data_IF_545704055070
#
_entry.id   IF_545704055070
#
_cell.length_a   1.000
_cell.length_b   1.000
_cell.length_c   1.000
_cell.angle_alpha   90.00
_cell.angle_beta   90.00
_cell.angle_gamma   90.00
#
_symmetry.space_group_name_H-M   'P 1'
#
loop_
_entity.id
_entity.type
_entity.pdbx_description
1 polymer ?
#
# COMPACT_ATOMS: atom_id res chain seq x y z
N UNK A 1 -15.07 56.87 33.90
CA UNK A 1 -15.65 56.26 32.57
C UNK A 1 -14.28 55.76 32.13
N UNK A 2 -13.84 54.08 32.32
CA UNK A 2 -12.88 53.30 31.43
C UNK A 2 -13.21 52.68 30.52
N UNK A 3 -13.17 52.45 28.85
CA UNK A 3 -13.61 51.99 28.29
C UNK A 3 -12.68 50.35 28.27
N UNK A 4 -13.31 49.26 28.30
CA UNK A 4 -12.90 48.45 28.45
C UNK A 4 -12.78 47.77 26.86
N UNK A 5 -11.39 47.25 26.95
CA UNK A 5 -10.55 47.02 25.57
C UNK A 5 -11.58 45.44 25.24
N UNK A 6 -12.21 45.01 24.06
CA UNK A 6 -12.24 43.63 23.77
C UNK A 6 -11.18 42.76 23.90
N UNK A 7 -11.20 41.43 23.85
CA UNK A 7 -10.20 40.37 24.11
C UNK A 7 -9.94 40.17 22.84
N UNK A 8 -8.81 40.16 22.38
CA UNK A 8 -8.52 39.55 21.10
C UNK A 8 -8.60 37.32 21.33
N UNK A 9 -9.43 37.11 20.21
CA UNK A 9 -9.41 35.28 20.21
C UNK A 9 -8.04 35.06 20.04
N UNK A 10 -7.79 34.47 21.34
CA UNK A 10 -7.00 33.57 21.53
C UNK A 10 -6.44 32.42 20.14
N UNK A 11 -5.55 32.69 18.94
CA UNK A 11 -5.08 31.51 17.90
C UNK A 11 -5.27 30.04 18.93
N UNK A 12 -5.78 29.53 18.67
CA UNK A 12 -5.47 27.68 18.89
C UNK A 12 -4.83 27.38 17.69
N UNK A 13 -3.25 27.43 18.20
CA UNK A 13 -1.96 26.66 17.27
C UNK A 13 -2.75 25.34 17.41
N UNK A 14 -3.06 24.79 15.88
CA UNK A 14 -3.40 23.67 15.95
C UNK A 14 -2.01 22.80 16.40
N UNK A 15 -2.17 21.87 17.69
CA UNK A 15 -1.02 20.99 17.82
C UNK A 15 -1.16 20.17 16.90
N UNK A 16 -0.66 20.13 16.38
CA UNK A 16 -0.45 18.94 14.82
C UNK A 16 1.07 17.95 15.38
N UNK A 17 0.48 17.22 16.93
CA UNK A 17 0.82 16.48 17.76
C UNK A 17 0.86 14.75 17.54
N UNK A 18 0.90 14.86 16.17
CA UNK A 18 0.98 13.10 16.25
C UNK A 18 2.53 12.66 16.96
N UNK A 19 2.42 12.18 18.71
CA UNK A 19 3.42 11.73 19.08
C UNK A 19 4.57 10.78 18.64
N UNK A 20 5.80 11.30 18.39
CA UNK A 20 6.51 10.76 17.68
C UNK A 20 6.70 9.46 18.02
N UNK A 21 6.27 8.61 16.95
CA UNK A 21 6.46 6.90 16.94
C UNK A 21 7.98 6.86 18.29
N UNK A 22 7.76 5.67 18.98
CA UNK A 22 9.16 5.14 19.23
C UNK A 22 10.23 4.38 18.69
N UNK A 23 11.42 4.43 18.48
CA UNK A 23 12.55 3.76 17.29
C UNK A 23 12.33 2.54 17.18
N UNK A 24 11.51 1.51 18.19
CA UNK A 24 11.60 0.40 18.27
C UNK A 24 10.71 0.31 17.49
N UNK A 25 9.51 1.21 17.61
CA UNK A 25 8.46 0.82 16.64
C UNK A 25 8.08 1.44 14.86
N UNK A 26 9.18 2.17 14.54
CA UNK A 26 9.67 2.64 13.50
C UNK A 26 10.46 1.27 12.63
N UNK A 27 11.42 0.57 13.42
CA UNK A 27 12.15 -0.37 13.27
C UNK A 27 11.45 -1.33 13.02
N UNK A 28 10.17 -2.00 13.85
CA UNK A 28 9.07 -2.69 13.83
C UNK A 28 8.31 -2.82 12.49
N UNK A 29 7.94 -1.93 12.21
CA UNK A 29 7.39 -1.21 11.05
C UNK A 29 8.17 -1.35 9.65
N UNK A 30 9.10 -1.38 9.44
CA UNK A 30 10.15 -1.54 8.44
C UNK A 30 10.05 -3.04 8.19
N UNK A 31 10.79 -3.78 9.21
CA UNK A 31 11.35 -5.11 9.19
C UNK A 31 10.17 -6.00 8.89
N UNK A 32 8.64 -5.39 9.16
CA UNK A 32 7.28 -6.32 8.92
C UNK A 32 7.10 -5.82 7.81
N UNK A 33 7.61 -4.64 7.03
CA UNK A 33 7.28 -4.54 5.59
C UNK A 33 8.51 -5.46 5.08
N UNK A 34 9.77 -5.52 5.16
CA UNK A 34 10.42 -6.43 4.58
C UNK A 34 10.01 -7.89 4.57
N UNK A 35 9.36 -8.28 5.43
CA UNK A 35 9.19 -9.67 5.75
C UNK A 35 7.76 -10.01 5.27
N UNK A 36 6.99 -9.11 4.84
CA UNK A 36 5.77 -9.37 3.71
C UNK A 36 6.37 -9.16 2.11
N UNK A 37 7.17 -8.44 2.09
CA UNK A 37 8.05 -8.61 0.77
C UNK A 37 8.72 -9.56 0.45
N UNK A 38 9.21 -10.43 1.60
CA UNK A 38 10.22 -11.56 1.15
C UNK A 38 11.26 -11.76 1.30
N UNK A 39 11.52 -10.33 1.62
CA UNK A 39 13.17 -10.18 1.91
C UNK A 39 14.37 -10.81 2.73
N UNK A 40 13.82 -11.62 3.86
CA UNK A 40 14.24 -12.65 4.81
C UNK A 40 14.21 -14.17 4.51
N UNK A 41 14.15 -14.63 3.04
CA UNK A 41 13.91 -15.60 2.86
C UNK A 41 15.36 -16.60 3.28
N UNK A 42 16.47 -15.99 3.22
CA UNK A 42 17.50 -16.44 3.85
C UNK A 42 18.04 -16.23 5.45
N UNK A 43 16.92 -16.39 5.63
CA UNK A 43 17.02 -15.33 7.46
C UNK A 43 17.27 -14.16 7.65
N UNK A 44 16.70 -13.47 8.94
CA UNK A 44 16.73 -11.94 9.29
C UNK A 44 18.58 -11.51 9.52
N UNK A 45 18.67 -10.93 9.84
CA UNK A 45 20.52 -9.99 9.84
C UNK A 45 20.46 -10.27 11.32
N UNK A 46 21.54 -10.23 11.74
CA UNK A 46 22.04 -10.37 13.09
C UNK A 46 21.19 -9.08 13.79
N UNK A 47 21.02 -8.59 14.76
CA UNK A 47 20.42 -7.90 15.93
C UNK A 47 21.40 -6.29 16.09
N UNK A 48 22.85 -6.87 15.79
CA UNK A 48 23.99 -5.93 15.91
C UNK A 48 24.06 -5.49 14.65
N UNK A 49 23.90 -6.10 13.62
CA UNK A 49 23.52 -5.53 12.05
C UNK A 49 22.32 -4.59 11.69
N UNK A 50 21.45 -5.01 12.16
CA UNK A 50 20.20 -4.28 11.98
C UNK A 50 20.40 -3.04 13.30
N UNK A 51 21.12 -3.20 14.35
CA UNK A 51 21.87 -1.48 15.19
C UNK A 51 22.17 -0.60 14.32
N UNK A 52 23.34 -1.34 13.23
CA UNK A 52 24.08 -0.33 12.89
C UNK A 52 23.62 0.00 11.69
N UNK A 53 22.51 -0.66 10.51
CA UNK A 53 21.55 -0.26 9.78
C UNK A 53 20.60 0.79 9.55
N UNK A 54 20.21 0.28 11.14
CA UNK A 54 18.91 1.81 12.11
C UNK A 54 19.43 2.67 12.64
N UNK A 55 21.09 2.41 12.88
CA UNK A 55 21.89 3.88 13.56
C UNK A 55 21.05 3.64 15.27
N UNK A 56 20.78 3.18 16.20
CA UNK A 56 20.19 2.49 17.01
C UNK A 56 20.81 1.39 18.31
N UNK A 57 20.67 1.47 19.24
CA UNK A 57 20.83 0.80 20.43
C UNK A 57 20.63 -0.46 20.40
N UNK A 58 21.27 -1.74 20.43
CA UNK A 58 20.50 -3.21 20.40
C UNK A 58 19.08 -3.17 20.88
N UNK A 59 19.17 -2.76 22.67
CA UNK A 59 17.89 -3.02 23.06
C UNK A 59 16.37 -2.71 21.89
N UNK A 60 16.69 -1.55 21.43
CA UNK A 60 15.73 -0.81 20.49
C UNK A 60 15.49 -2.00 19.73
N UNK A 61 16.33 -1.99 18.87
CA UNK A 61 16.27 -3.92 17.86
C UNK A 61 15.61 -4.98 18.63
N UNK A 62 16.37 -5.56 19.62
CA UNK A 62 15.58 -6.51 20.00
C UNK A 62 14.12 -6.45 20.68
N UNK A 63 13.53 -5.20 21.29
CA UNK A 63 12.46 -4.96 21.15
C UNK A 63 11.62 -5.01 20.18
N UNK A 64 11.78 -4.55 18.71
CA UNK A 64 11.20 -4.35 17.65
C UNK A 64 11.10 -6.00 16.96
N UNK A 65 12.07 -6.66 17.08
CA UNK A 65 11.94 -8.33 17.30
C UNK A 65 11.43 -9.15 17.98
N UNK A 66 11.40 -8.56 19.59
CA UNK A 66 10.50 -9.08 20.46
C UNK A 66 9.18 -8.74 19.67
N UNK A 67 8.47 -8.09 19.29
CA UNK A 67 7.01 -7.46 18.87
C UNK A 67 6.67 -8.64 17.44
N UNK A 68 7.58 -8.72 16.87
CA UNK A 68 7.37 -9.58 15.53
C UNK A 68 7.10 -11.25 15.96
N UNK A 69 8.31 -11.33 17.37
CA UNK A 69 7.85 -12.77 17.60
C UNK A 69 6.51 -13.35 18.51
N UNK A 70 5.83 -12.05 19.00
CA UNK A 70 4.94 -12.14 19.39
C UNK A 70 3.62 -12.27 18.62
N UNK A 71 3.99 -11.73 17.52
CA UNK A 71 2.69 -11.86 16.23
C UNK A 71 2.71 -12.75 15.43
N UNK A 72 4.45 -13.75 16.11
CA UNK A 72 4.13 -15.27 15.27
C UNK A 72 4.98 -14.79 13.63
N UNK A 73 5.33 -13.15 13.50
CA UNK A 73 5.77 -13.31 12.09
C UNK A 73 7.24 -13.88 11.95
N UNK A 74 8.26 -13.66 13.31
CA UNK A 74 9.61 -14.58 13.15
C UNK A 74 9.83 -15.29 14.01
N UNK A 75 10.63 -16.59 13.89
CA UNK A 75 11.14 -17.57 15.14
C UNK A 75 12.47 -17.05 15.02
N UNK A 76 12.72 -17.63 16.97
CA UNK A 76 13.85 -17.39 16.95
C UNK A 76 14.58 -18.71 17.22
N UNK A 77 15.78 -19.00 16.27
CA UNK A 77 16.05 -20.58 16.07
C UNK A 77 17.67 -20.63 16.87
N UNK A 78 17.37 -21.53 18.13
CA UNK A 78 19.12 -21.59 18.72
C UNK A 78 19.72 -22.07 18.18
N UNK A 79 20.92 -20.79 17.90
CA UNK A 79 21.87 -21.31 17.27
C UNK A 79 22.27 -21.27 15.71
N UNK A 80 20.90 -20.45 15.10
CA UNK A 80 20.47 -20.55 13.60
C UNK A 80 19.84 -18.99 13.50
N UNK A 81 19.78 -18.75 14.13
CA UNK A 81 19.23 -16.84 14.13
C UNK A 81 17.51 -17.08 14.39
N UNK A 82 17.09 -15.96 13.99
CA UNK A 82 15.99 -15.70 13.69
C UNK A 82 15.43 -15.70 11.70
N UNK A 83 14.00 -15.92 11.83
CA UNK A 83 13.38 -16.83 10.63
C UNK A 83 12.22 -16.46 10.44
N UNK A 84 12.00 -15.73 9.43
CA UNK A 84 10.50 -15.98 8.77
C UNK A 84 9.63 -17.09 9.28
N UNK A 85 8.49 -16.83 9.99
CA UNK A 85 7.27 -17.78 9.85
C UNK A 85 7.22 -18.42 8.81
N UNK A 86 7.21 -19.81 8.61
CA UNK A 86 6.87 -20.69 7.53
C UNK A 86 5.12 -20.37 7.53
N UNK A 87 4.89 -20.58 6.18
CA UNK A 87 3.18 -20.64 6.10
C UNK A 87 2.41 -19.83 6.77
N UNK A 88 2.78 -18.51 7.47
CA UNK A 88 1.98 -17.09 7.82
C UNK A 88 1.85 -16.39 7.02
N UNK A 89 0.87 -16.33 5.72
CA UNK A 89 0.97 -14.89 4.86
C UNK A 89 0.60 -13.79 5.96
N UNK A 90 1.27 -12.68 6.21
CA UNK A 90 1.21 -11.99 6.90
C UNK A 90 -0.10 -11.19 6.44
N UNK A 91 -0.82 -11.42 5.57
CA UNK A 91 -2.19 -10.71 4.88
C UNK A 91 -2.98 -12.32 4.43
N UNK A 92 -3.40 -13.14 5.18
CA UNK A 92 -4.24 -14.32 5.13
C UNK A 92 -5.61 -13.52 4.97
N UNK A 93 -6.13 -13.28 3.57
CA UNK A 93 -7.54 -13.28 3.81
C UNK A 93 -8.32 -13.59 4.19
N UNK A 94 -8.98 -13.04 5.56
CA UNK A 94 -9.90 -13.80 5.75
C UNK A 94 -11.21 -14.23 4.36
N UNK A 95 -11.76 -15.34 4.86
CA UNK A 95 -12.40 -15.61 3.51
C UNK A 95 -13.76 -15.13 3.84
N UNK A 96 -13.56 -13.93 2.44
CA UNK A 96 -14.76 -13.65 2.22
C UNK A 96 -16.10 -13.66 1.49
N UNK A 97 -16.80 -13.13 2.37
CA UNK A 97 -18.39 -13.47 1.56
C UNK A 97 -18.03 -13.60 0.16
N UNK A 98 -18.57 -13.86 -0.36
CA UNK A 98 -19.01 -13.82 -2.44
C UNK A 98 -20.27 -12.79 -2.24
N UNK A 99 -19.47 -11.54 -2.46
CA UNK A 99 -20.33 -10.30 -2.69
C UNK A 99 -20.40 -10.71 -4.49
N UNK A 100 -21.65 -9.83 -4.55
CA UNK A 100 -22.07 -10.06 -6.10
C UNK A 100 -20.90 -9.00 -7.14
N UNK A 101 -20.20 -9.71 -8.21
CA UNK A 101 -19.71 -8.96 -9.02
C UNK A 101 -19.94 -8.02 -9.33
N UNK A 102 -18.86 -6.51 -8.78
CA UNK A 102 -18.90 -5.33 -9.40
C UNK A 102 -18.51 -5.06 -10.33
N UNK A 103 -19.24 -4.49 -11.87
CA UNK A 103 -18.49 -4.24 -12.94
C UNK A 103 -17.22 -3.07 -13.10
N UNK A 104 -16.43 -3.64 -13.56
CA UNK A 104 -15.56 -2.98 -14.03
C UNK A 104 -15.18 -1.67 -14.56
N UNK A 105 -17.06 -1.46 -15.05
CA UNK A 105 -16.99 -0.42 -15.80
C UNK A 105 -16.99 1.21 -14.81
N UNK A 106 -17.50 0.80 -14.04
CA UNK A 106 -17.27 1.93 -12.94
C UNK A 106 -16.18 2.33 -12.28
N UNK A 107 -15.70 0.97 -11.87
CA UNK A 107 -14.16 1.21 -11.45
C UNK A 107 -12.88 1.62 -12.44
N UNK A 108 -13.00 1.52 -13.45
CA UNK A 108 -12.21 2.01 -14.59
C UNK A 108 -13.05 3.46 -14.90
N UNK A 109 -13.93 3.99 -15.12
CA UNK A 109 -14.15 5.21 -15.15
C UNK A 109 -13.47 6.18 -13.84
N UNK A 110 -13.58 5.99 -12.46
CA UNK A 110 -13.29 6.47 -11.39
C UNK A 110 -11.34 6.72 -11.67
N UNK A 111 -10.84 5.51 -11.81
CA UNK A 111 -9.26 5.11 -12.04
C UNK A 111 -9.05 6.64 -13.07
N UNK A 112 -9.95 6.44 -14.42
CA UNK A 112 -9.15 7.36 -15.16
C UNK A 112 -9.68 9.09 -14.98
N UNK A 113 -10.30 9.04 -13.91
CA UNK A 113 -10.95 10.55 -13.57
C UNK A 113 -10.31 10.78 -12.86
N UNK A 114 -9.46 9.95 -11.74
CA UNK A 114 -8.02 10.85 -11.05
C UNK A 114 -7.15 10.71 -11.83
N UNK A 115 -7.49 10.16 -12.57
CA UNK A 115 -5.41 10.04 -13.53
C UNK A 115 -5.72 11.74 -14.37
N UNK A 116 -6.63 12.10 -14.34
CA UNK A 116 -6.67 13.37 -14.84
C UNK A 116 -6.07 14.67 -14.20
N UNK A 117 -6.84 14.74 -13.32
CA UNK A 117 -6.33 15.72 -11.72
C UNK A 117 -5.30 15.71 -11.45
N UNK A 118 -3.90 14.19 -11.44
CA UNK A 118 -3.06 13.86 -11.16
C UNK A 118 -1.92 13.49 -11.33
N UNK A 119 -0.74 13.26 -11.19
CA UNK A 119 0.45 12.95 -11.79
C UNK A 119 1.48 11.84 -11.32
N UNK A 120 1.81 11.25 -12.08
CA UNK A 120 2.65 9.68 -11.56
C UNK A 120 4.17 9.96 -11.80
N UNK A 121 4.85 9.49 -10.62
CA UNK A 121 6.36 9.34 -10.74
C UNK A 121 6.35 7.58 -10.40
N UNK A 122 6.52 7.15 -11.85
CA UNK A 122 7.15 5.91 -11.61
C UNK A 122 8.46 5.37 -10.99
N UNK A 123 8.79 4.87 -9.69
CA UNK A 123 9.98 4.62 -8.81
C UNK A 123 10.60 3.44 -9.04
N UNK A 124 9.90 2.21 -9.31
CA UNK A 124 10.31 1.41 -9.76
C UNK A 124 9.47 0.28 -10.73
N UNK A 125 10.18 -0.10 -11.44
CA UNK A 125 9.60 -1.05 -12.85
C UNK A 125 10.55 -2.42 -13.29
N UNK A 126 10.31 -3.19 -12.46
CA UNK A 126 11.56 -4.08 -13.10
C UNK A 126 10.97 -5.79 -12.80
N UNK A 127 11.26 -6.90 -13.43
CA UNK A 127 11.32 -8.31 -13.56
C UNK A 127 11.50 -8.97 -11.69
N UNK A 128 10.62 -8.77 -11.14
CA UNK A 128 11.33 -10.20 -10.02
C UNK A 128 10.37 -11.50 -9.89
N UNK A 129 10.98 -12.05 -9.11
CA UNK A 129 10.29 -13.49 -8.50
C UNK A 129 8.97 -13.32 -7.89
N UNK A 130 8.17 -13.81 -8.29
CA UNK A 130 7.02 -13.78 -7.36
C UNK A 130 7.12 -14.14 -6.03
N UNK A 131 7.16 -13.68 -4.58
CA UNK A 131 6.88 -14.21 -3.07
C UNK A 131 6.20 -15.01 -3.15
N UNK A 132 5.73 -15.57 -2.20
CA UNK A 132 4.87 -16.26 -2.25
C UNK A 132 3.38 -15.65 -2.04
N UNK A 133 3.25 -15.00 -1.22
CA UNK A 133 1.89 -13.60 -1.76
C UNK A 133 1.46 -13.32 -2.41
N UNK A 134 2.44 -12.76 -3.47
CA UNK A 134 2.38 -12.77 -4.69
C UNK A 134 1.42 -13.70 -5.66
N UNK A 135 2.57 -15.14 -5.29
CA UNK A 135 2.25 -16.19 -6.48
C UNK A 135 0.68 -16.96 -6.01
N UNK A 136 0.54 -16.83 -4.67
CA UNK A 136 -0.70 -16.72 -4.22
C UNK A 136 -1.66 -16.07 -4.73
N UNK A 137 -1.80 -14.70 -4.84
CA UNK A 137 -2.45 -13.67 -5.27
C UNK A 137 -2.96 -13.97 -6.67
N UNK A 138 -1.91 -14.28 -7.20
CA UNK A 138 -1.92 -14.48 -9.13
C UNK A 138 -1.77 -15.59 -9.66
N UNK A 139 -2.22 -16.39 -8.96
CA UNK A 139 -2.58 -18.16 -9.06
C UNK A 139 -1.11 -18.45 -9.72
N UNK A 140 -0.03 -18.43 -9.97
CA UNK A 140 1.51 -18.44 -10.11
C UNK A 140 1.80 -19.17 -9.49
N UNK A 141 3.05 -19.80 -10.07
CA UNK A 141 3.57 -21.12 -9.37
C UNK A 141 4.72 -20.58 -8.78
N UNK A 142 5.53 -20.72 -7.58
CA UNK A 142 6.07 -20.32 -6.89
C UNK A 142 7.48 -20.06 -8.01
N UNK A 143 8.30 -19.13 -7.32
CA UNK A 143 9.14 -18.01 -8.42
C UNK A 143 8.99 -17.57 -9.75
N UNK A 144 7.86 -17.94 -10.15
CA UNK A 144 7.03 -17.32 -11.25
C UNK A 144 7.65 -15.80 -11.61
N UNK A 145 7.86 -15.56 -12.86
CA UNK A 145 8.53 -14.02 -13.39
C UNK A 145 7.21 -12.90 -12.92
N UNK A 146 7.44 -12.00 -12.69
CA UNK A 146 6.21 -10.97 -12.42
C UNK A 146 7.07 -9.81 -12.88
N UNK A 147 6.41 -8.67 -13.23
CA UNK A 147 6.55 -7.06 -13.11
C UNK A 147 6.06 -6.16 -12.00
N UNK A 148 6.90 -5.98 -11.41
CA UNK A 148 6.91 -5.00 -10.12
C UNK A 148 7.20 -3.69 -10.48
N UNK A 149 5.93 -2.80 -10.42
CA UNK A 149 6.16 -1.51 -10.91
C UNK A 149 5.43 -1.12 -9.24
N UNK A 150 6.38 0.47 -8.44
CA UNK A 150 6.14 1.28 -7.54
C UNK A 150 5.83 2.22 -8.33
N UNK A 151 4.57 2.91 -8.06
CA UNK A 151 4.32 4.15 -8.32
C UNK A 151 3.99 5.21 -7.54
N UNK A 152 4.41 6.72 -7.32
CA UNK A 152 3.97 7.61 -6.67
C UNK A 152 2.67 8.70 -7.17
N UNK A 153 1.42 8.49 -6.87
CA UNK A 153 0.64 9.49 -7.42
C UNK A 153 0.77 10.95 -6.44
N UNK A 154 0.48 11.94 -7.16
CA UNK A 154 0.44 13.52 -6.61
C UNK A 154 -0.88 14.00 -6.97
N UNK A 155 -1.24 14.66 -6.44
CA UNK A 155 -1.89 16.38 -6.78
C UNK A 155 -1.30 17.64 -6.96
N UNK A 156 -1.90 18.58 -6.81
CA UNK A 156 -1.70 19.72 -6.76
C UNK A 156 -0.84 20.12 -5.33
N UNK A 157 -1.55 19.51 -4.28
CA UNK A 157 -1.46 19.80 -2.78
C UNK A 157 -0.10 18.70 -2.45
N UNK A 158 0.37 17.94 -3.63
CA UNK A 158 1.29 16.85 -3.46
C UNK A 158 1.18 15.76 -2.99
N UNK A 159 2.15 14.57 -2.52
CA UNK A 159 1.85 13.26 -2.44
C UNK A 159 0.75 12.84 -2.21
N UNK A 160 -0.16 12.22 -2.77
CA UNK A 160 -1.58 11.11 -2.79
C UNK A 160 -1.74 9.83 -2.12
N UNK A 161 -0.63 9.35 -3.05
CA UNK A 161 -0.58 7.28 -2.82
C UNK A 161 0.64 7.14 -3.48
N UNK A 162 0.57 6.13 -2.75
CA UNK A 162 2.37 4.77 -2.80
C UNK A 162 1.72 3.66 -3.03
N UNK A 163 1.56 3.39 -4.32
CA UNK A 163 1.04 1.83 -5.15
C UNK A 163 2.00 1.02 -5.54
N UNK A 164 1.84 -0.32 -5.17
CA UNK A 164 2.82 -1.18 -5.67
C UNK A 164 2.21 -2.23 -6.77
N UNK A 165 2.04 -2.27 -7.65
CA UNK A 165 1.50 -3.63 -8.61
C UNK A 165 2.34 -4.55 -9.63
N UNK A 166 1.63 -5.89 -9.09
CA UNK A 166 2.87 -7.09 -9.99
C UNK A 166 1.66 -7.46 -10.46
N UNK A 167 1.77 -7.81 -11.73
CA UNK A 167 1.52 -8.15 -13.43
C UNK A 167 2.53 -9.30 -13.62
N UNK A 168 1.51 -10.41 -14.27
CA UNK A 168 2.17 -11.96 -14.55
C UNK A 168 3.20 -11.34 -16.17
N UNK A 169 4.67 -11.67 -16.08
CA UNK A 169 5.49 -10.68 -17.19
C UNK A 169 5.30 -11.22 -18.15
N UNK A 170 4.45 -12.20 -18.53
CA UNK A 170 3.76 -12.25 -20.13
C UNK A 170 2.68 -11.49 -20.44
N UNK A 171 2.07 -10.66 -19.41
CA UNK A 171 0.96 -9.49 -19.62
C UNK A 171 1.24 -8.25 -19.58
N UNK A 172 2.66 -7.94 -19.29
CA UNK A 172 3.26 -6.62 -19.30
C UNK A 172 4.77 -6.13 -20.14
N UNK A 173 4.50 -6.78 -21.45
CA UNK A 173 5.51 -6.71 -22.55
C UNK A 173 4.57 -5.50 -23.43
N UNK A 174 3.98 -5.11 -23.67
CA UNK A 174 3.38 -4.23 -24.59
C UNK A 174 4.03 -2.82 -23.93
N UNK A 175 4.11 -2.75 -22.43
CA UNK A 175 4.22 -1.26 -22.06
C UNK A 175 5.55 -1.01 -21.03
N UNK A 176 5.71 -0.02 -20.98
CA UNK A 176 7.42 0.20 -19.62
C UNK A 176 7.03 1.47 -18.90
N UNK A 177 7.84 1.68 -18.52
CA UNK A 177 8.47 3.11 -17.54
C UNK A 177 7.73 4.47 -17.96
N UNK A 178 7.83 4.76 -19.42
CA UNK A 178 7.35 5.81 -19.96
C UNK A 178 5.35 5.86 -19.93
N UNK A 179 5.13 4.63 -20.05
CA UNK A 179 3.52 4.59 -20.33
C UNK A 179 3.33 4.23 -19.29
N UNK A 180 3.44 3.87 -18.07
CA UNK A 180 3.20 3.72 -16.86
C UNK A 180 3.14 5.14 -16.25
N UNK A 181 3.81 6.09 -16.36
CA UNK A 181 3.75 7.31 -15.76
C UNK A 181 2.72 8.10 -16.33
N UNK A 182 1.70 7.77 -17.65
CA UNK A 182 1.29 8.68 -18.17
C UNK A 182 -0.53 7.97 -18.26
N UNK A 183 -0.59 7.04 -18.25
CA UNK A 183 -1.74 5.90 -18.29
C UNK A 183 -1.45 4.79 -17.29
N UNK A 184 -2.85 4.89 -16.64
CA UNK A 184 -3.68 3.53 -15.52
C UNK A 184 -2.96 1.93 -15.80
N UNK A 185 -2.60 1.35 -15.32
CA UNK A 185 -2.24 -0.11 -15.67
C UNK A 185 -3.12 -0.89 -16.17
N UNK A 186 -4.47 -0.79 -15.68
CA UNK A 186 -5.47 -1.47 -16.47
C UNK A 186 -5.82 -0.88 -17.94
N UNK A 187 -5.83 0.33 -18.37
CA UNK A 187 -5.87 1.08 -19.41
C UNK A 187 -4.85 0.34 -20.28
N UNK A 188 -3.47 0.45 -20.08
CA UNK A 188 -2.40 -0.82 -20.28
C UNK A 188 -2.19 -1.74 -21.16
N UNK A 189 -2.91 -3.07 -19.95
CA UNK A 189 -3.48 -4.51 -20.02
C UNK A 189 -4.32 -4.57 -21.00
N UNK A 190 -5.27 -3.72 -21.04
CA UNK A 190 -6.74 -3.50 -22.09
C UNK A 190 -5.84 -3.61 -23.77
N UNK A 191 -4.68 -2.09 -23.82
CA UNK A 191 -4.16 -1.93 -25.07
C UNK A 191 -3.34 -2.90 -25.05
N UNK A 192 -3.21 -3.79 -24.24
CA UNK A 192 -2.23 -4.81 -24.88
C UNK A 192 -2.81 -6.24 -25.20
N UNK A 193 -4.83 -6.11 -25.18
CA UNK A 193 -5.02 -7.36 -25.58
C UNK A 193 -5.44 -7.47 -24.13
N UNK A 194 -5.59 -7.83 -23.19
CA UNK A 194 -6.18 -8.36 -21.78
C UNK A 194 -7.48 -7.73 -21.58
N UNK A 195 -8.68 -8.58 -22.15
CA UNK A 195 -10.14 -8.53 -21.69
C UNK A 195 -10.05 -8.13 -20.04
N UNK A 196 -10.25 -7.20 -19.68
CA UNK A 196 -10.89 -7.28 -18.41
C UNK A 196 -12.14 -7.80 -18.05
N UNK A 197 -12.10 -8.76 -16.91
CA UNK A 197 -13.72 -8.99 -15.86
C UNK A 197 -13.90 -8.38 -15.12
N UNK A 198 -13.68 -8.82 -14.15
CA UNK A 198 -13.70 -8.30 -12.93
C UNK A 198 -12.52 -7.63 -11.95
N UNK A 199 -13.35 -7.54 -10.58
CA UNK A 199 -12.15 -6.88 -9.83
C UNK A 199 -12.27 -7.25 -8.00
N UNK A 200 -11.63 -7.38 -7.09
CA UNK A 200 -11.98 -7.71 -6.09
C UNK A 200 -11.27 -6.92 -5.40
N UNK A 201 -11.75 -6.05 -4.43
CA UNK A 201 -11.32 -4.64 -3.63
C UNK A 201 -11.47 -4.87 -2.16
N UNK A 202 -10.45 -5.12 -1.34
CA UNK A 202 -10.61 -4.45 0.27
C UNK A 202 -9.68 -3.47 0.35
N UNK A 203 -10.57 -2.63 1.92
CA UNK A 203 -10.10 -1.33 1.73
C UNK A 203 -9.88 -1.49 3.68
N UNK A 204 -8.66 -1.87 3.92
CA UNK A 204 -7.96 -1.36 6.00
C UNK A 204 -7.73 -0.31 6.01
N UNK A 205 -6.93 -0.06 7.04
CA UNK A 205 -5.62 1.41 7.68
C UNK A 205 -4.63 0.27 7.97
N UNK A 206 -3.58 1.24 7.39
CA UNK A 206 -2.60 1.06 8.21
C UNK A 206 -1.44 1.90 8.55
N UNK A 207 -0.47 1.64 9.27
CA UNK A 207 0.84 2.70 9.39
C UNK A 207 1.63 2.89 8.47
N UNK A 208 2.08 4.22 8.11
CA UNK A 208 3.13 4.25 7.09
C UNK A 208 4.43 3.84 7.96
N UNK A 209 5.23 3.54 7.06
CA UNK A 209 6.57 2.71 7.72
C UNK A 209 7.52 4.04 7.18
N UNK A 210 8.68 4.04 6.97
CA UNK A 210 9.77 4.91 6.89
C UNK A 210 9.67 5.28 5.81
N UNK A 211 9.49 4.39 4.51
CA UNK A 211 10.02 5.28 3.16
C UNK A 211 8.71 5.26 2.68
N UNK A 212 7.27 4.48 3.27
CA UNK A 212 6.13 5.19 2.74
C UNK A 212 5.96 6.56 3.38
N UNK A 213 6.56 6.45 4.24
CA UNK A 213 6.13 8.18 4.90
C UNK A 213 6.87 9.01 4.23
N UNK A 214 8.16 8.93 3.95
CA UNK A 214 8.98 9.64 3.26
C UNK A 214 8.56 9.75 1.63
N UNK A 215 8.12 8.86 0.75
CA UNK A 215 7.06 9.33 -0.10
C UNK A 215 6.06 10.12 -0.68
N UNK A 216 4.87 9.66 0.83
CA UNK A 216 4.10 10.57 0.90
C UNK A 216 4.16 11.64 1.49
N UNK A 217 5.18 11.80 2.21
CA UNK A 217 5.68 13.35 2.55
C UNK A 217 4.44 13.43 3.85
N UNK A 218 4.61 12.68 4.76
CA UNK A 218 3.76 12.49 5.95
C UNK A 218 4.78 11.65 7.40
N UNK A 219 4.88 11.72 8.37
CA UNK A 219 5.38 11.16 9.86
C UNK A 219 4.78 9.62 9.53
N UNK A 220 6.45 8.40 9.63
CA UNK A 220 5.65 7.57 10.26
C UNK A 220 5.16 7.66 10.91
N UNK A 221 4.54 6.33 10.97
CA UNK A 221 3.18 5.91 11.89
C UNK A 221 1.89 6.42 11.20
N UNK A 222 1.95 7.48 10.41
CA UNK A 222 0.41 8.12 9.99
C UNK A 222 -0.56 6.82 10.09
N UNK A 223 -1.78 7.11 10.19
CA UNK A 223 -2.48 6.17 9.51
C UNK A 223 -2.81 6.33 7.89
N UNK A 224 -3.16 5.56 6.95
CA UNK A 224 -3.03 5.46 5.47
C UNK A 224 -4.46 4.90 5.33
N UNK A 225 -5.33 4.93 4.38
CA UNK A 225 -5.94 3.95 3.68
C UNK A 225 -5.34 2.86 2.62
N UNK A 226 -5.13 1.27 3.26
CA UNK A 226 -4.86 0.41 2.89
C UNK A 226 -5.51 -0.43 1.74
N UNK A 227 -5.48 0.23 0.05
CA UNK A 227 -5.98 -0.89 -0.86
C UNK A 227 -5.63 -1.48 -1.58
N UNK A 228 -6.08 -3.18 -1.28
CA UNK A 228 -5.58 -4.04 -2.01
C UNK A 228 -6.66 -4.07 -3.19
N UNK A 229 -6.13 -4.76 -4.18
CA UNK A 229 -7.11 -4.72 -5.35
C UNK A 229 -6.55 -6.13 -6.10
N UNK A 230 -7.36 -7.01 -6.39
CA UNK A 230 -6.78 -8.31 -7.28
C UNK A 230 -8.13 -8.32 -8.40
N UNK A 231 -7.43 -7.68 -9.72
CA UNK A 231 -7.93 -8.16 -11.19
C UNK A 231 -8.18 -9.16 -11.86
N UNK A 232 -9.11 -9.39 -12.24
CA UNK A 232 -9.06 -10.60 -13.10
C UNK A 232 -9.50 -10.88 -14.44
N UNK A 233 -9.14 -11.40 -15.19
CA UNK A 233 -9.55 -11.15 -16.94
C UNK A 233 -11.00 -11.57 -17.15
N UNK A 234 -11.78 -11.82 -18.53
CA UNK A 234 -12.87 -12.28 -18.93
C UNK A 234 -13.04 -14.06 -18.53
N UNK A 235 -11.87 -14.46 -18.35
CA UNK A 235 -11.46 -15.95 -17.81
C UNK A 235 -11.56 -16.19 -16.82
N UNK A 236 -11.42 -14.98 -15.76
CA UNK A 236 -11.14 -15.55 -14.20
C UNK A 236 -10.09 -15.48 -13.78
N UNK A 237 -9.11 -15.45 -14.78
CA UNK A 237 -7.51 -15.38 -14.20
C UNK A 237 -7.04 -14.46 -13.92
N UNK A 238 -6.15 -14.38 -12.48
CA UNK A 238 -5.82 -12.99 -11.95
C UNK A 238 -4.22 -12.06 -12.97
N UNK A 239 -4.84 -11.22 -13.25
CA UNK A 239 -3.95 -10.12 -14.69
C UNK A 239 -3.13 -9.53 -13.68
N UNK A 240 -3.62 -8.48 -12.35
CA UNK A 240 -3.19 -7.77 -11.61
C UNK A 240 -2.95 -7.67 -9.64
N UNK A 241 -2.41 -7.65 -9.32
CA UNK A 241 -2.25 -7.42 -7.69
C UNK A 241 -1.96 -6.03 -7.64
N UNK A 242 -2.58 -5.35 -6.61
CA UNK A 242 -2.41 -3.79 -6.23
C UNK A 242 -2.36 -4.05 -5.06
N UNK A 243 -1.66 -3.32 -4.22
CA UNK A 243 -1.26 -2.82 -2.87
C UNK A 243 -1.09 -1.19 -3.31
N UNK A 244 -1.87 -0.59 -2.64
CA UNK A 244 -1.53 0.88 -2.42
C UNK A 244 -2.11 1.43 -1.36
N UNK A 245 -1.37 2.40 -0.42
CA UNK A 245 -1.36 3.22 0.77
C UNK A 245 -1.68 4.39 0.11
N UNK A 246 -2.41 5.28 0.64
CA UNK A 246 -3.78 6.42 0.32
C UNK A 246 -3.43 7.58 1.81
N UNK A 247 -3.46 8.67 1.73
CA UNK A 247 -3.46 9.27 2.53
C UNK A 247 -4.67 10.26 2.61
N UNK A 248 -5.41 9.86 3.97
CA UNK A 248 -7.23 9.99 3.69
C UNK A 248 -7.33 11.69 4.04
N UNK A 249 -6.24 12.07 4.32
CA UNK A 249 -6.37 13.81 4.47
C UNK A 249 -6.93 14.48 2.69
N UNK A 250 -6.66 13.58 1.84
CA UNK A 250 -6.50 13.74 0.08
C UNK A 250 -7.63 12.81 -0.32
N UNK A 251 -7.54 11.92 -0.14
CA UNK A 251 -8.07 10.65 -0.57
C UNK A 251 -9.24 10.36 0.09
N UNK A 252 -10.61 10.27 -0.37
CA UNK A 252 -11.90 9.39 -0.01
C UNK A 252 -12.50 8.39 -0.55
N UNK A 253 -12.80 6.99 -0.41
CA UNK A 253 -13.50 6.44 -0.88
C UNK A 253 -15.53 6.76 -1.11
N UNK A 254 -16.05 7.03 -1.49
CA UNK A 254 -18.00 6.61 -1.77
C UNK A 254 -17.92 5.70 -2.01
N UNK A 255 -18.88 5.11 -1.17
CA UNK A 255 -19.71 4.32 -1.56
C UNK A 255 -21.24 4.61 -1.58
N UNK A 256 -21.85 4.37 -2.55
CA UNK A 256 -22.90 4.19 -3.06
C UNK A 256 -23.71 2.82 -2.78
N UNK A 257 -24.88 2.79 -1.94
CA UNK A 257 -25.62 1.62 -1.32
C UNK A 257 -27.08 1.27 -2.07
N UNK A 258 -27.35 1.50 -2.89
CA UNK A 258 -29.21 1.17 -3.46
C UNK A 258 -29.84 0.16 -2.59
N UNK A 259 -30.85 -0.08 -1.87
CA UNK A 259 -31.70 -0.74 -1.58
C UNK A 259 -32.34 -1.95 -3.02
N UNK A 260 -31.90 -1.87 -4.23
CA UNK A 260 -31.94 -2.51 -5.38
C UNK A 260 -30.82 -3.27 -5.76
N UNK A 261 -29.60 -3.29 -5.07
CA UNK A 261 -28.41 -4.46 -5.33
C UNK A 261 -27.77 -3.73 -6.04
N UNK A 262 -27.65 -2.25 -6.78
CA UNK A 262 -26.54 -1.91 -7.15
C UNK A 262 -25.52 -0.96 -6.19
N UNK A 263 -24.20 -1.34 -6.37
CA UNK A 263 -23.15 -0.88 -5.27
C UNK A 263 -22.45 -0.15 -6.35
N UNK A 264 -22.72 1.13 -6.61
CA UNK A 264 -22.15 2.38 -6.83
C UNK A 264 -20.56 3.09 -5.98
N UNK A 265 -19.31 2.33 -6.59
CA UNK A 265 -18.63 3.03 -5.93
C UNK A 265 -17.57 4.21 -6.68
N UNK A 266 -17.37 5.18 -5.76
CA UNK A 266 -16.79 6.37 -6.34
C UNK A 266 -15.75 6.82 -5.71
N UNK A 267 -14.54 7.18 -6.29
CA UNK A 267 -13.45 7.31 -5.83
C UNK A 267 -13.29 9.28 -5.99
N UNK A 268 -13.02 10.24 -4.53
CA UNK A 268 -12.58 11.32 -4.97
C UNK A 268 -11.22 11.76 -4.36
N UNK A 269 -10.59 13.04 -4.79
CA UNK A 269 -9.73 12.92 -4.33
C UNK A 269 -10.33 14.08 -4.08
N UNK A 270 -9.36 14.74 -2.92
CA UNK A 270 -9.73 15.87 -1.90
C UNK A 270 -9.11 17.00 -2.39
N UNK A 271 -9.92 17.78 -3.63
CA UNK A 271 -9.15 19.26 -3.42
C UNK A 271 -9.44 20.52 -3.18
N UNK A 272 -8.49 20.74 -2.31
CA UNK A 272 -8.48 21.70 -1.32
C UNK A 272 -9.78 22.43 -0.87
N UNK A 273 -10.21 22.27 0.22
CA UNK A 273 -11.37 22.94 0.96
C UNK A 273 -11.97 24.20 0.37
N UNK A 274 -12.68 24.68 -0.37
CA UNK A 274 -13.25 25.56 -0.33
C UNK A 274 -13.90 25.83 0.88
N UNK A 275 -14.00 26.82 2.02
CA UNK A 275 -15.06 26.97 3.21
C UNK A 275 -16.45 27.31 2.48
#
# INVERSE_FOLDING_TARGET
>A
MAASRPAEPQRLKAMNSALPLTKYHQIYLVLREQLEEGRFAEGMPAEMLLARQFGVGRVTVRRALEQLVDEGLIVRVAGRGTWPTPGKPLNAESPMAQGAPTRLTGLMGNIVSVSRHTTVKVLDWRVVDASASVALALQLASGAKVRKAVRRRSSQEGPLSYITTYIPEHLATGFGRNELALKPVLQLLEESGVELGRARQTISARQADALVAAELDVAIGTALLDVRRLVFDAQDKPVQWLHGLYRPDRYEYQLEVSQVGSIDARISVKDGLHP
#
